data_IF_905272705510
#
_entry.id   IF_905272705510
#
_cell.length_a   1.000
_cell.length_b   1.000
_cell.length_c   1.000
_cell.angle_alpha   90.00
_cell.angle_beta   90.00
_cell.angle_gamma   90.00
#
_symmetry.space_group_name_H-M   'P 1'
#
loop_
_entity.id
_entity.type
_entity.pdbx_description
1 polymer ?
#
# COMPACT_ATOMS: atom_id res chain seq x y z
N UNK A 1 22.46 -15.20 -59.97
CA UNK A 1 22.08 -15.80 -58.85
C UNK A 1 22.72 -15.14 -57.65
N UNK A 2 22.65 -14.09 -57.28
CA UNK A 2 23.41 -13.66 -56.38
C UNK A 2 22.64 -12.95 -54.67
N UNK A 3 20.74 -13.03 -54.93
CA UNK A 3 20.43 -12.32 -54.00
C UNK A 3 19.76 -13.29 -52.67
N UNK A 4 20.14 -14.84 -53.00
CA UNK A 4 19.42 -15.81 -51.91
C UNK A 4 20.76 -16.41 -51.22
N UNK A 5 22.07 -15.65 -51.16
CA UNK A 5 22.99 -15.94 -50.13
C UNK A 5 22.66 -15.14 -48.46
N UNK A 6 22.42 -13.86 -49.46
CA UNK A 6 22.32 -12.40 -48.05
C UNK A 6 20.96 -12.90 -47.08
N UNK A 7 20.26 -13.85 -47.28
CA UNK A 7 18.93 -14.08 -46.52
C UNK A 7 19.32 -15.06 -45.31
N UNK A 8 19.82 -16.05 -45.54
CA UNK A 8 20.51 -16.79 -45.12
C UNK A 8 21.26 -16.33 -43.52
N UNK A 9 22.10 -14.92 -43.69
CA UNK A 9 23.09 -14.91 -42.49
C UNK A 9 22.02 -13.54 -41.86
N UNK A 10 21.11 -13.10 -42.56
CA UNK A 10 20.33 -12.23 -41.61
C UNK A 10 19.19 -13.12 -41.02
N UNK A 11 18.80 -14.40 -41.34
CA UNK A 11 17.93 -15.44 -40.43
C UNK A 11 18.32 -16.17 -39.21
N UNK A 12 19.67 -16.16 -39.01
CA UNK A 12 20.68 -16.60 -38.30
C UNK A 12 20.92 -15.95 -37.32
N UNK A 13 21.21 -14.56 -37.24
CA UNK A 13 21.05 -13.55 -36.54
C UNK A 13 19.71 -13.27 -35.93
N UNK A 14 18.49 -13.12 -36.99
CA UNK A 14 17.03 -12.52 -36.08
C UNK A 14 16.29 -13.37 -35.44
N UNK A 15 16.94 -15.09 -36.21
CA UNK A 15 16.32 -16.05 -34.93
C UNK A 15 17.14 -15.91 -33.74
N UNK A 16 18.44 -15.61 -33.50
CA UNK A 16 18.72 -15.98 -32.78
C UNK A 16 18.13 -14.66 -31.41
N UNK A 17 18.23 -13.36 -32.14
CA UNK A 17 17.96 -11.97 -31.50
C UNK A 17 16.47 -12.42 -30.93
N UNK A 18 15.62 -12.60 -31.97
CA UNK A 18 14.24 -12.94 -31.10
C UNK A 18 14.19 -14.20 -30.30
N UNK A 19 14.41 -15.09 -30.41
CA UNK A 19 15.16 -16.20 -29.27
C UNK A 19 15.33 -15.52 -28.09
N UNK A 20 16.29 -14.92 -28.32
CA UNK A 20 17.02 -14.27 -27.13
C UNK A 20 15.95 -13.51 -26.30
N UNK A 21 15.39 -12.66 -27.08
CA UNK A 21 14.40 -11.37 -26.66
C UNK A 21 12.99 -12.18 -26.00
N UNK A 22 12.69 -13.26 -26.71
CA UNK A 22 11.39 -14.15 -25.54
C UNK A 22 12.25 -14.80 -24.72
N UNK A 23 13.05 -15.25 -24.50
CA UNK A 23 13.40 -16.07 -23.35
C UNK A 23 13.73 -15.27 -22.69
N UNK A 24 14.45 -13.85 -22.43
CA UNK A 24 14.62 -12.66 -21.73
C UNK A 24 13.41 -12.21 -21.18
N UNK A 25 12.26 -12.01 -21.85
CA UNK A 25 10.75 -12.03 -21.61
C UNK A 25 10.20 -12.62 -20.84
N UNK A 26 10.45 -13.95 -21.24
CA UNK A 26 9.96 -14.98 -19.91
C UNK A 26 10.09 -15.03 -19.05
N UNK A 27 11.84 -15.02 -18.81
CA UNK A 27 12.31 -15.00 -17.61
C UNK A 27 12.13 -13.82 -16.90
N UNK A 28 11.51 -12.38 -17.40
CA UNK A 28 10.91 -11.71 -16.30
C UNK A 28 9.58 -12.05 -15.83
N UNK A 29 9.03 -12.43 -17.29
CA UNK A 29 7.96 -13.07 -16.61
C UNK A 29 7.63 -13.72 -15.40
N UNK A 30 8.17 -14.84 -15.84
CA UNK A 30 8.71 -16.16 -14.63
C UNK A 30 9.12 -15.89 -13.57
N UNK A 31 9.93 -14.39 -13.17
CA UNK A 31 10.15 -13.64 -11.87
C UNK A 31 9.24 -12.83 -11.26
N UNK A 32 8.47 -12.31 -12.35
CA UNK A 32 6.76 -11.53 -11.71
C UNK A 32 6.05 -12.62 -10.79
N UNK A 33 6.23 -13.87 -11.53
CA UNK A 33 5.21 -15.25 -11.31
C UNK A 33 5.49 -15.02 -9.65
N UNK A 34 7.12 -15.39 -9.63
CA UNK A 34 8.00 -16.12 -8.41
C UNK A 34 7.80 -15.08 -7.34
N UNK A 35 7.62 -13.41 -7.45
CA UNK A 35 7.63 -12.65 -6.64
C UNK A 35 6.11 -12.37 -6.04
N UNK A 36 5.20 -12.41 -6.88
CA UNK A 36 3.79 -12.56 -6.66
C UNK A 36 3.47 -13.73 -5.53
N UNK A 37 3.58 -14.57 -6.12
CA UNK A 37 3.67 -16.02 -5.25
C UNK A 37 4.14 -15.69 -4.36
N UNK A 38 5.52 -15.31 -4.16
CA UNK A 38 6.06 -15.02 -2.65
C UNK A 38 5.05 -14.20 -1.79
N UNK A 39 4.87 -12.69 -2.01
CA UNK A 39 3.69 -12.20 -1.49
C UNK A 39 2.27 -12.92 -1.21
N UNK A 40 2.04 -13.48 -1.83
CA UNK A 40 0.68 -14.67 -1.69
C UNK A 40 1.15 -15.56 -0.44
N UNK A 41 2.19 -16.01 -0.69
CA UNK A 41 2.52 -17.00 0.21
C UNK A 41 3.11 -16.85 1.68
N UNK A 42 3.47 -15.75 1.93
CA UNK A 42 3.94 -14.84 3.22
C UNK A 42 3.04 -14.00 3.83
N UNK A 43 1.89 -14.01 2.83
CA UNK A 43 0.75 -13.13 3.51
C UNK A 43 -0.03 -13.42 5.21
N UNK A 44 0.17 -12.28 6.09
CA UNK A 44 -0.66 -13.29 7.16
C UNK A 44 -2.23 -12.52 7.45
N UNK A 45 -2.85 -13.29 6.70
CA UNK A 45 -4.60 -12.74 6.82
C UNK A 45 -4.61 -11.90 8.70
N UNK A 46 -5.00 -10.98 8.72
CA UNK A 46 -5.37 -10.55 9.53
C UNK A 46 -6.68 -10.34 9.55
N UNK A 47 -7.69 -11.40 10.55
CA UNK A 47 -8.96 -11.21 10.87
C UNK A 47 -8.89 -9.65 11.60
N UNK A 48 -9.77 -9.24 10.91
CA UNK A 48 -10.15 -8.01 11.79
C UNK A 48 -11.04 -8.84 12.89
N UNK A 49 -10.65 -8.92 13.94
CA UNK A 49 -11.51 -9.01 15.35
C UNK A 49 -12.58 -7.87 15.31
N UNK A 50 -13.89 -8.31 15.61
CA UNK A 50 -14.89 -7.59 15.72
C UNK A 50 -14.04 -5.70 16.35
N UNK A 51 -14.10 -4.78 15.85
CA UNK A 51 -13.40 -3.44 16.80
C UNK A 51 -14.07 -3.59 18.21
N UNK A 52 -13.23 -3.20 19.31
CA UNK A 52 -13.35 -3.37 20.59
C UNK A 52 -13.56 -2.15 21.04
N UNK A 53 -13.89 -0.97 20.09
CA UNK A 53 -14.36 0.54 20.29
C UNK A 53 -12.78 1.19 20.06
N UNK A 54 -11.78 0.71 20.41
CA UNK A 54 -10.30 0.97 20.81
C UNK A 54 -9.70 1.44 19.24
N UNK A 55 -8.73 2.33 19.38
CA UNK A 55 -8.70 2.45 17.85
C UNK A 55 -6.70 1.81 17.93
N UNK A 56 -6.90 0.89 16.79
CA UNK A 56 -5.57 -0.21 16.75
C UNK A 56 -4.76 -0.10 15.19
N UNK A 57 -4.09 -0.61 15.53
CA UNK A 57 -3.40 -0.73 13.53
C UNK A 57 -4.41 -1.43 12.96
N UNK A 58 -4.81 -1.23 12.07
CA UNK A 58 -5.77 -1.74 10.75
C UNK A 58 -6.91 -1.25 11.24
N UNK A 59 -7.75 -0.46 12.18
CA UNK A 59 -9.03 0.22 12.73
C UNK A 59 -9.14 0.92 11.12
N UNK A 60 -10.06 1.46 10.77
CA UNK A 60 -10.90 2.84 10.16
C UNK A 60 -11.34 4.02 11.34
N UNK A 61 -11.04 4.51 11.52
CA UNK A 61 -11.11 5.86 12.84
C UNK A 61 -11.79 6.92 12.08
N UNK A 62 -12.78 6.55 12.90
CA UNK A 62 -13.35 8.52 12.22
C UNK A 62 -13.52 9.58 13.82
N UNK A 63 -13.39 10.65 13.06
CA UNK A 63 -12.97 11.73 13.84
C UNK A 63 -13.56 13.52 13.50
N UNK A 64 -13.80 14.23 14.06
CA UNK A 64 -14.77 15.73 14.03
C UNK A 64 -13.47 16.78 14.39
N UNK A 65 -13.20 17.50 14.65
CA UNK A 65 -12.64 18.74 14.84
C UNK A 65 -14.06 19.45 15.48
N UNK A 66 -14.13 20.34 16.41
CA UNK A 66 -15.22 21.07 16.82
C UNK A 66 -15.65 22.37 15.74
N UNK A 67 -16.53 21.98 15.01
CA UNK A 67 -17.25 23.19 13.94
C UNK A 67 -16.59 22.53 12.72
N UNK A 68 -16.07 21.31 12.50
CA UNK A 68 -15.74 20.94 11.40
C UNK A 68 -16.32 19.94 10.77
N UNK A 69 -15.94 19.50 9.50
CA UNK A 69 -16.69 17.71 9.36
C UNK A 69 -15.64 16.61 9.88
N UNK A 70 -16.42 15.08 9.67
CA UNK A 70 -16.07 14.36 10.11
C UNK A 70 -15.02 14.05 8.55
N UNK A 71 -13.78 13.69 9.78
CA UNK A 71 -12.27 12.89 8.92
C UNK A 71 -12.38 11.23 9.17
N UNK A 72 -12.23 10.74 7.72
CA UNK A 72 -12.00 9.13 7.94
C UNK A 72 -10.79 8.79 7.52
N UNK A 73 -9.96 8.29 8.35
CA UNK A 73 -8.43 7.73 8.17
C UNK A 73 -8.33 5.85 8.67
N UNK A 74 -7.81 4.86 7.96
CA UNK A 74 -7.23 3.91 8.52
C UNK A 74 -5.82 3.50 8.56
N UNK A 75 -6.09 3.50 10.25
CA UNK A 75 -4.30 3.02 10.46
C UNK A 75 -3.56 2.38 9.86
N UNK A 76 -2.58 2.62 9.79
CA UNK A 76 -1.78 1.05 8.82
C UNK A 76 -0.20 1.90 9.10
N UNK A 77 0.61 0.41 8.52
CA UNK A 77 2.28 0.59 8.83
C UNK A 77 2.95 1.76 8.06
N UNK A 78 3.48 2.15 8.45
CA UNK A 78 4.74 3.19 7.37
C UNK A 78 4.48 3.20 6.20
N UNK A 79 4.44 2.06 5.63
CA UNK A 79 4.88 1.48 4.18
C UNK A 79 3.93 1.76 3.52
N UNK A 80 2.50 1.30 4.20
CA UNK A 80 1.51 2.13 3.95
C UNK A 80 0.70 2.79 3.29
N UNK A 81 1.61 3.98 3.98
CA UNK A 81 0.55 4.99 4.65
C UNK A 81 0.64 6.18 3.00
N UNK A 82 -0.35 6.62 2.60
CA UNK A 82 -0.81 7.29 2.04
C UNK A 82 -2.22 8.52 2.71
N UNK A 83 -1.90 9.57 3.11
CA UNK A 83 -3.26 10.34 3.48
C UNK A 83 -4.42 10.77 2.48
N UNK A 84 -3.68 10.68 1.37
CA UNK A 84 -5.06 11.26 0.04
C UNK A 84 -5.49 9.78 -0.37
N UNK A 85 -5.10 9.02 -0.38
CA UNK A 85 -5.99 7.55 0.09
C UNK A 85 -6.92 7.12 2.09
N UNK A 86 -6.85 8.14 2.56
CA UNK A 86 -7.46 7.93 3.76
C UNK A 86 -6.59 6.85 4.57
N UNK A 87 -5.10 6.69 4.42
CA UNK A 87 -4.72 5.86 5.02
C UNK A 87 -3.30 6.70 6.04
N UNK A 88 -3.08 6.36 7.13
CA UNK A 88 -2.23 7.10 7.87
C UNK A 88 -1.31 6.11 9.14
N UNK A 89 -0.19 6.81 8.67
CA UNK A 89 0.55 6.00 9.62
C UNK A 89 0.71 5.85 11.22
N UNK A 90 0.67 4.76 11.87
CA UNK A 90 0.93 4.75 13.45
C UNK A 90 2.15 5.38 14.32
N UNK A 91 2.70 5.59 12.98
CA UNK A 91 3.86 6.54 13.54
C UNK A 91 3.79 8.35 13.14
N UNK A 92 2.83 7.97 12.66
CA UNK A 92 2.62 10.08 12.29
C UNK A 92 2.03 10.06 14.07
N UNK A 93 2.16 12.04 13.49
CA UNK A 93 1.01 12.68 15.10
C UNK A 93 -0.23 12.05 14.70
N UNK A 94 -0.99 12.31 13.77
CA UNK A 94 -2.33 11.70 14.05
C UNK A 94 -2.35 10.53 14.54
N UNK A 95 -1.82 9.13 13.96
CA UNK A 95 -1.62 7.88 14.22
C UNK A 95 -1.18 7.35 15.55
N UNK A 96 -0.03 8.13 16.15
CA UNK A 96 0.22 8.06 17.12
C UNK A 96 -1.11 9.03 18.92
N UNK A 97 -1.65 9.76 18.28
CA UNK A 97 -2.38 10.58 19.42
C UNK A 97 -3.99 9.46 18.90
N UNK A 98 -4.22 9.09 17.95
CA UNK A 98 -5.36 8.21 18.02
C UNK A 98 -5.45 7.04 18.63
N UNK A 99 -4.25 6.31 18.33
CA UNK A 99 -3.99 4.85 18.90
C UNK A 99 -4.49 4.98 20.81
N UNK A 100 -5.11 3.78 20.72
CA UNK A 100 -5.55 3.49 22.79
C UNK A 100 -7.16 4.30 22.68
N UNK A 101 -7.03 5.12 22.13
CA UNK A 101 -8.24 5.89 22.32
C UNK A 101 -9.30 4.97 22.03
N UNK A 102 -11.15 5.85 22.10
CA UNK A 102 -11.85 5.05 22.26
C UNK A 102 -12.91 6.22 21.60
N UNK A 103 -14.37 5.63 21.03
CA UNK A 103 -15.18 6.35 20.73
C UNK A 103 -15.65 7.15 22.12
N UNK A 104 -16.04 8.63 21.53
CA UNK A 104 -16.41 9.50 22.55
C UNK A 104 -15.08 10.70 23.60
N UNK A 105 -13.77 9.81 22.96
CA UNK A 105 -12.60 10.12 23.50
C UNK A 105 -12.40 11.67 22.46
N UNK A 106 -12.00 13.03 23.42
CA UNK A 106 -11.10 13.83 22.90
C UNK A 106 -9.64 14.00 22.99
N UNK A 107 -8.95 14.31 21.57
CA UNK A 107 -7.71 13.65 21.44
C UNK A 107 -7.28 14.84 21.01
N UNK A 108 -6.12 15.59 21.72
CA UNK A 108 -5.05 16.10 21.14
C UNK A 108 -3.97 15.85 20.07
N UNK A 109 -4.00 16.40 18.84
CA UNK A 109 -3.23 15.90 17.83
C UNK A 109 -1.73 17.29 18.20
N UNK A 110 -0.59 16.74 18.14
CA UNK A 110 0.29 18.03 17.80
C UNK A 110 1.15 17.84 16.42
N UNK A 111 0.89 18.43 15.64
CA UNK A 111 1.58 18.59 14.50
C UNK A 111 3.05 19.71 14.03
N UNK A 112 3.79 19.67 13.50
CA UNK A 112 4.90 20.48 13.30
C UNK A 112 4.39 22.08 13.21
N UNK A 113 2.75 22.34 12.52
CA UNK A 113 2.23 23.84 12.78
C UNK A 113 1.18 24.32 13.72
N UNK A 114 1.36 23.06 14.66
CA UNK A 114 0.73 23.77 16.03
C UNK A 114 -0.19 22.82 16.33
N UNK A 115 -1.16 22.76 17.37
CA UNK A 115 -2.35 21.44 18.21
C UNK A 115 -3.46 21.95 17.90
N UNK A 116 -4.26 20.98 17.89
CA UNK A 116 -6.02 20.26 17.17
C UNK A 116 -6.39 19.84 18.06
N UNK A 117 -7.36 20.17 18.72
CA UNK A 117 -8.19 18.85 19.37
C UNK A 117 -9.46 18.08 18.45
N UNK A 118 -9.27 16.65 18.74
CA UNK A 118 -10.69 16.53 17.53
C UNK A 118 -11.19 14.77 18.63
N UNK A 119 -12.69 15.18 18.26
CA UNK A 119 -13.48 13.89 19.10
C UNK A 119 -13.56 12.78 18.33
N UNK A 120 -13.09 12.02 18.73
CA UNK A 120 -12.99 10.21 18.16
C UNK A 120 -14.72 10.15 18.07
N UNK A 121 -15.75 9.99 16.32
CA UNK A 121 -16.93 9.10 16.52
C UNK A 121 -16.94 8.51 16.06
N UNK A 122 -16.27 7.85 15.58
CA UNK A 122 -16.31 6.41 15.42
C UNK A 122 -15.22 5.15 14.90
N UNK A 123 -14.78 3.98 15.35
CA UNK A 123 -13.70 2.99 15.14
C UNK A 123 -14.13 1.74 14.91
N UNK A 124 -13.75 1.62 13.52
CA UNK A 124 -14.17 0.09 13.01
C UNK A 124 -13.30 -0.91 12.82
#
# INVERSE_FOLDING_TARGET
>A
MAKIKAAREFGDLSENFEYHAAKNEQGMMEARVNELEAIIKNHVLIETKKSTGVVAMGSTVRFAEDGEGEETYRIVGPAEADPKAGRVSYESALGKALIGHKVGDEVEIKTPNGAYKVRVVGVD
#
